data_IF_710221331783
#
_entry.id   IF_710221331783
#
_cell.length_a   1.000
_cell.length_b   1.000
_cell.length_c   1.000
_cell.angle_alpha   90.00
_cell.angle_beta   90.00
_cell.angle_gamma   90.00
#
_symmetry.space_group_name_H-M   'P 1'
#
loop_
_entity.id
_entity.type
_entity.pdbx_description
1 polymer ?
#
# COMPACT_ATOMS: atom_id res chain seq x y z
N UNK A 1 1.62 -2.89 -1.40
CA UNK A 1 2.88 -3.10 -1.57
C UNK A 1 3.54 -3.21 -3.20
N UNK A 2 4.15 -2.06 -3.72
CA UNK A 2 4.34 -2.30 -5.32
C UNK A 2 5.67 -3.30 -5.39
N UNK A 3 6.07 -3.98 -6.46
CA UNK A 3 6.54 -4.80 -6.91
C UNK A 3 6.94 -4.54 -8.34
N UNK A 4 7.78 -3.66 -9.02
CA UNK A 4 7.94 -3.58 -10.62
C UNK A 4 8.65 -5.21 -11.08
N UNK A 5 7.55 -5.90 -11.80
CA UNK A 5 8.07 -7.27 -11.90
C UNK A 5 9.23 -7.12 -13.20
N UNK A 6 10.40 -7.39 -13.08
CA UNK A 6 11.76 -7.48 -13.59
C UNK A 6 12.60 -6.58 -13.52
N UNK A 7 14.02 -7.17 -12.76
CA UNK A 7 15.12 -5.70 -12.03
C UNK A 7 15.02 -4.52 -11.99
N UNK A 8 13.63 -3.71 -11.84
CA UNK A 8 13.26 -2.79 -11.85
C UNK A 8 12.99 -2.77 -10.26
N UNK A 9 13.32 -1.38 -9.78
CA UNK A 9 13.07 -1.14 -8.13
C UNK A 9 11.49 -1.22 -7.59
N UNK A 10 11.42 -1.89 -6.37
CA UNK A 10 10.25 -2.01 -5.65
C UNK A 10 9.81 -0.44 -5.40
N UNK A 11 8.61 0.31 -5.52
CA UNK A 11 8.02 1.26 -5.33
C UNK A 11 7.07 1.45 -4.16
N UNK A 12 7.29 2.68 -3.25
CA UNK A 12 6.46 2.43 -1.81
C UNK A 12 6.10 3.80 -1.25
N UNK A 13 4.84 3.53 -1.81
CA UNK A 13 4.37 5.08 -0.98
C UNK A 13 4.52 5.21 0.62
N UNK A 14 4.70 6.74 0.51
CA UNK A 14 4.47 6.98 2.48
C UNK A 14 3.42 6.35 3.04
N UNK A 15 2.15 6.35 2.65
CA UNK A 15 0.89 5.97 2.90
C UNK A 15 1.47 4.02 2.67
N UNK A 16 1.92 2.99 2.04
CA UNK A 16 2.43 1.85 2.52
C UNK A 16 2.70 1.53 3.31
N UNK A 17 3.77 2.58 4.01
CA UNK A 17 4.54 2.54 5.03
C UNK A 17 4.09 2.94 6.77
N UNK A 18 3.38 3.69 6.53
CA UNK A 18 2.48 4.52 7.37
C UNK A 18 1.49 3.25 8.06
N UNK A 19 0.18 2.37 6.64
CA UNK A 19 -0.23 1.22 7.22
C UNK A 19 0.04 -0.11 7.71
N UNK A 20 1.72 -0.13 7.05
CA UNK A 20 2.27 -1.21 7.77
C UNK A 20 2.77 -1.17 9.62
N UNK A 21 3.13 0.23 9.89
CA UNK A 21 3.48 0.64 10.83
C UNK A 21 2.09 0.84 12.05
N UNK A 22 1.47 1.08 11.48
CA UNK A 22 -0.21 1.49 12.00
C UNK A 22 -0.96 -0.26 12.49
N UNK A 23 -0.62 -1.39 11.58
CA UNK A 23 -0.40 -2.43 11.81
C UNK A 23 0.17 -3.09 12.60
N UNK A 24 1.57 -2.80 12.85
CA UNK A 24 2.19 -3.74 13.95
C UNK A 24 2.30 -2.95 15.76
N UNK A 25 1.69 -1.14 15.29
CA UNK A 25 1.53 -0.39 16.58
C UNK A 25 0.35 -1.57 17.26
N UNK A 26 -0.65 -1.40 16.14
CA UNK A 26 -2.02 -2.62 16.90
C UNK A 26 -1.62 -3.60 17.33
N UNK A 27 -0.72 -4.38 16.58
CA UNK A 27 -0.86 -5.34 16.89
C UNK A 27 0.01 -5.68 18.89
N UNK A 28 0.82 -4.31 18.57
CA UNK A 28 0.88 -4.44 20.27
C UNK A 28 0.18 -4.21 21.41
N UNK A 29 -0.64 -2.77 20.86
CA UNK A 29 -1.78 -3.05 21.94
C UNK A 29 -2.66 -3.82 21.99
N UNK A 30 -2.79 -4.39 20.93
CA UNK A 30 -4.13 -6.14 21.23
C UNK A 30 -3.30 -7.50 21.83
N UNK A 31 -1.77 -6.59 22.34
CA UNK A 31 -0.79 -8.01 22.76
C UNK A 31 -0.89 -8.92 21.98
N UNK A 32 -1.09 -9.01 21.25
CA UNK A 32 -0.76 -10.20 20.07
C UNK A 32 0.87 -9.74 19.13
N UNK A 33 1.48 -9.12 19.74
CA UNK A 33 3.07 -8.70 19.37
C UNK A 33 3.34 -8.12 20.00
N UNK A 34 4.87 -8.59 20.60
CA UNK A 34 5.72 -7.87 21.79
C UNK A 34 6.52 -6.69 21.32
N UNK A 35 6.66 -6.19 22.50
CA UNK A 35 7.80 -4.77 21.90
C UNK A 35 8.50 -4.85 21.64
N UNK A 36 9.42 -6.14 21.71
CA UNK A 36 10.89 -6.03 20.88
C UNK A 36 10.63 -7.06 19.68
N UNK A 37 9.48 -7.90 19.31
CA UNK A 37 9.27 -8.50 18.18
C UNK A 37 8.86 -6.95 16.49
N UNK A 38 7.84 -6.10 17.61
CA UNK A 38 7.51 -4.72 16.85
C UNK A 38 9.06 -3.71 16.52
N UNK A 39 9.74 -3.99 17.42
CA UNK A 39 11.31 -3.59 17.09
C UNK A 39 11.98 -3.91 15.80
N UNK A 40 11.69 -4.90 15.84
CA UNK A 40 12.75 -5.86 15.05
C UNK A 40 12.20 -5.57 13.44
N UNK A 41 10.59 -5.83 13.82
CA UNK A 41 9.66 -5.60 12.30
C UNK A 41 9.94 -4.27 11.82
N UNK A 42 9.76 -3.10 12.54
CA UNK A 42 10.01 -1.73 12.12
C UNK A 42 11.10 -1.51 11.44
N UNK A 43 12.24 -2.25 12.26
CA UNK A 43 14.04 -2.03 11.57
C UNK A 43 13.62 -2.25 9.80
N UNK A 44 13.12 -3.87 10.41
CA UNK A 44 12.96 -4.34 8.70
C UNK A 44 12.45 -3.77 7.98
N UNK A 45 11.66 -2.78 7.75
CA UNK A 45 10.82 -2.28 7.68
C UNK A 45 11.70 -1.03 6.97
N UNK A 46 12.15 -0.02 7.64
CA UNK A 46 13.06 0.84 7.71
C UNK A 46 14.16 0.54 6.29
N UNK A 47 14.90 -0.44 6.66
CA UNK A 47 16.04 -1.06 6.21
C UNK A 47 15.78 -1.99 4.63
N UNK A 48 14.47 -2.30 4.66
CA UNK A 48 14.08 -2.63 3.05
C UNK A 48 13.63 -1.59 2.46
N UNK A 49 12.78 -0.44 2.85
CA UNK A 49 12.26 0.81 2.24
C UNK A 49 13.74 1.55 1.41
N UNK A 50 14.72 1.68 2.57
CA UNK A 50 16.19 2.25 2.15
C UNK A 50 16.55 1.80 1.13
N UNK A 51 17.11 0.45 1.23
CA UNK A 51 17.62 -0.52 0.06
C UNK A 51 16.92 -0.77 -1.10
N UNK A 52 15.83 -0.87 -1.29
CA UNK A 52 14.90 -1.81 -2.55
C UNK A 52 13.85 -1.02 -3.12
N UNK A 53 13.42 -0.17 -2.86
CA UNK A 53 12.25 0.70 -2.98
C UNK A 53 12.67 2.47 -3.07
N UNK A 54 11.79 2.78 -3.88
CA UNK A 54 11.48 4.38 -4.87
C UNK A 54 10.61 4.68 -3.67
N UNK A 55 10.42 6.05 -2.92
CA UNK A 55 9.63 5.66 -2.17
C UNK A 55 8.58 7.57 -2.82
N UNK A 56 7.77 6.93 -2.74
CA UNK A 56 6.74 8.00 -3.71
C UNK A 56 5.88 9.03 -2.44
N UNK A 57 5.95 10.36 -2.18
CA UNK A 57 5.00 11.35 -1.47
C UNK A 57 3.40 10.72 -1.95
N UNK A 58 2.85 10.68 -1.02
CA UNK A 58 1.63 10.82 -1.02
C UNK A 58 0.67 12.58 -1.05
N UNK A 59 0.45 12.63 -1.91
CA UNK A 59 -0.10 14.29 -2.45
C UNK A 59 -1.43 14.45 -1.92
N UNK A 60 -1.87 15.52 -1.63
CA UNK A 60 -3.33 16.09 -1.38
C UNK A 60 -4.22 15.50 -2.41
N UNK A 61 -3.88 15.91 -3.68
CA UNK A 61 -4.37 15.40 -4.96
C UNK A 61 -4.91 13.67 -4.88
N UNK A 62 -3.68 12.86 -4.19
CA UNK A 62 -4.44 11.50 -4.11
C UNK A 62 -5.54 11.21 -3.03
N UNK A 63 -5.82 12.13 -2.08
CA UNK A 63 -6.95 11.67 -1.26
C UNK A 63 -8.11 12.33 -1.72
N UNK A 64 -8.14 13.35 -2.92
CA UNK A 64 -9.22 13.52 -3.85
C UNK A 64 -9.79 12.55 -4.56
N UNK A 65 -8.66 11.92 -4.77
CA UNK A 65 -8.64 11.32 -6.22
C UNK A 65 -9.25 9.80 -5.83
N UNK A 66 -8.90 9.50 -4.52
CA UNK A 66 -9.51 8.07 -3.36
C UNK A 66 -11.04 8.84 -3.61
N UNK A 67 -10.95 9.87 -3.24
CA UNK A 67 -12.38 10.28 -2.23
C UNK A 67 -13.41 10.76 -3.79
N UNK A 68 -12.99 10.76 -4.71
CA UNK A 68 -13.65 10.67 -5.62
C UNK A 68 -14.11 9.08 -6.48
N UNK A 69 -13.08 8.40 -6.56
CA UNK A 69 -13.05 6.92 -6.96
C UNK A 69 -14.68 6.30 -5.65
N UNK A 70 -14.26 6.86 -4.38
CA UNK A 70 -15.08 6.02 -3.12
C UNK A 70 -17.03 6.89 -3.58
N UNK A 71 -17.11 8.00 -4.33
CA UNK A 71 -18.05 8.64 -4.64
C UNK A 71 -18.78 8.30 -5.78
N UNK A 72 -18.38 7.25 -6.44
CA UNK A 72 -18.72 6.96 -7.66
C UNK A 72 -19.64 5.80 -7.08
N UNK A 73 -18.92 5.19 -6.34
CA UNK A 73 -20.51 3.48 -5.38
C UNK A 73 -19.97 2.35 -6.33
N UNK A 74 -19.47 2.71 -6.81
CA UNK A 74 -19.04 1.61 -8.13
C UNK A 74 -17.89 0.59 -7.73
N UNK A 75 -17.39 0.38 -6.53
CA UNK A 75 -16.27 -0.01 -5.79
C UNK A 75 -16.88 -0.47 -4.19
N UNK A 76 -15.93 -2.07 -3.84
CA UNK A 76 -16.58 -2.05 -2.55
C UNK A 76 -15.30 -1.38 -1.45
N UNK A 77 -13.85 -0.88 -1.83
CA UNK A 77 -12.89 -0.46 -1.49
C UNK A 77 -12.94 0.77 0.11
N UNK A 78 -12.43 0.35 1.41
CA UNK A 78 -12.68 1.28 1.74
C UNK A 78 -11.45 2.66 1.41
N UNK A 79 -10.93 3.35 2.22
CA UNK A 79 -10.20 4.51 2.16
C UNK A 79 -9.05 4.48 1.69
N UNK A 80 -8.09 3.66 3.20
CA UNK A 80 -6.89 3.09 3.10
C UNK A 80 -6.57 2.01 1.14
N UNK A 81 -7.62 1.38 1.19
CA UNK A 81 -7.21 0.73 -0.18
C UNK A 81 -7.35 1.50 -1.57
N UNK A 82 -8.40 2.35 -1.17
CA UNK A 82 -8.32 3.60 -2.42
C UNK A 82 -7.49 3.96 -2.36
N UNK A 83 -7.01 4.67 -1.80
CA UNK A 83 -5.50 5.19 -1.55
C UNK A 83 -4.69 4.47 -2.75
N UNK A 84 -4.02 3.33 -1.96
CA UNK A 84 -3.47 2.74 -2.93
C UNK A 84 -3.37 2.54 -4.52
N UNK A 85 -4.61 2.24 -4.67
CA UNK A 85 -5.20 2.21 -6.22
C UNK A 85 -5.10 3.29 -7.13
N UNK A 86 -5.16 4.50 -6.85
CA UNK A 86 -4.91 5.90 -7.03
C UNK A 86 -3.58 6.24 -7.15
N UNK A 87 -3.06 6.09 -6.31
CA UNK A 87 -1.44 6.19 -6.17
C UNK A 87 -0.80 5.42 -7.64
N UNK A 88 -1.15 4.08 -7.58
CA UNK A 88 -0.44 3.18 -8.11
C UNK A 88 -1.37 3.56 -10.31
N UNK A 89 -2.23 4.36 -9.80
CA UNK A 89 -2.48 5.24 -11.15
C UNK A 89 -1.90 6.13 -11.54
N UNK A 90 -1.78 6.93 -10.67
CA UNK A 90 -1.04 8.44 -10.47
C UNK A 90 0.49 7.77 -11.43
N UNK A 91 0.65 6.93 -10.71
CA UNK A 91 2.73 7.22 -10.97
C UNK A 91 2.56 5.86 -12.58
N UNK A 92 1.50 5.17 -13.03
CA UNK A 92 1.52 4.10 -13.79
C UNK A 92 2.11 3.28 -13.66
N UNK A 93 1.93 2.53 -12.04
CA UNK A 93 2.55 1.37 -11.85
C UNK A 93 1.62 0.21 -11.61
N UNK A 94 2.06 -0.76 -11.73
CA UNK A 94 1.35 -2.05 -11.41
C UNK A 94 1.04 -2.24 -9.91
N UNK A 95 -0.38 -2.91 -9.61
CA UNK A 95 -0.60 -3.02 -7.89
C UNK A 95 0.22 -5.04 -7.24
N UNK A 96 0.82 -4.87 -6.48
CA UNK A 96 1.42 -6.06 -5.75
C UNK A 96 0.59 -5.75 -4.46
N UNK A 97 -0.54 -6.91 -3.85
CA UNK A 97 -1.07 -7.13 -3.05
C UNK A 97 -1.87 -8.15 -3.06
N UNK A 98 -1.87 -8.73 -1.13
CA UNK A 98 -2.22 -10.03 -0.75
C UNK A 98 -3.51 -9.64 -0.57
N UNK A 99 -4.41 -8.78 -0.56
CA UNK A 99 -5.18 -8.94 -0.53
C UNK A 99 -6.33 -8.98 -1.85
N UNK A 100 -6.86 -10.07 -1.65
CA UNK A 100 -7.48 -10.87 -2.61
C UNK A 100 -9.14 -9.75 -3.33
N UNK A 101 -9.69 -9.26 -2.38
CA UNK A 101 -10.68 -8.05 -2.63
C UNK A 101 -10.09 -6.69 -3.50
N UNK A 102 -8.94 -6.15 -2.76
CA UNK A 102 -8.14 -5.12 -3.10
C UNK A 102 -7.83 -5.46 -4.51
N UNK A 103 -7.14 -6.41 -4.88
CA UNK A 103 -6.80 -7.13 -6.14
C UNK A 103 -7.88 -7.41 -7.74
N UNK A 104 -9.15 -7.53 -7.25
CA UNK A 104 -10.34 -7.50 -7.72
C UNK A 104 -11.07 -6.21 -8.20
N UNK A 105 -10.78 -5.78 -7.42
CA UNK A 105 -11.37 -4.06 -7.06
C UNK A 105 -10.36 -2.94 -8.42
N UNK A 106 -8.73 -3.70 -8.03
CA UNK A 106 -8.21 -3.24 -8.66
C UNK A 106 -7.61 -3.06 -9.91
N UNK A 107 -7.91 -4.19 -10.49
CA UNK A 107 -8.35 -5.20 -11.84
C UNK A 107 -9.87 -4.43 -12.99
N UNK A 108 -11.04 -4.13 -11.94
CA UNK A 108 -12.02 -3.38 -12.39
C UNK A 108 -11.91 -2.17 -12.59
N UNK A 109 -11.06 -1.49 -11.80
CA UNK A 109 -10.64 0.25 -11.73
C UNK A 109 -9.53 0.25 -13.33
N UNK A 110 -9.07 -0.87 -13.83
CA UNK A 110 -8.35 -1.08 -14.92
C UNK A 110 -6.80 -1.11 -14.49
N UNK A 111 -6.55 -0.86 -13.44
CA UNK A 111 -4.99 -1.27 -12.85
C UNK A 111 -4.89 -3.07 -13.19
N UNK A 112 -3.38 -2.59 -13.50
CA UNK A 112 -2.30 -3.99 -13.57
C UNK A 112 -2.30 -4.54 -12.30
N UNK A 113 -2.58 -5.70 -12.39
CA UNK A 113 -2.35 -6.52 -10.50
C UNK A 113 -1.15 -7.67 -11.10
N UNK A 114 -0.27 -7.39 -10.06
CA UNK A 114 0.82 -8.76 -10.40
C UNK A 114 0.40 -9.51 -9.52
N UNK A 115 0.47 -11.15 -9.94
CA UNK A 115 0.28 -12.45 -9.19
C UNK A 115 1.24 -12.87 -8.40
N UNK A 116 0.99 -13.52 -7.04
CA UNK A 116 2.27 -13.70 -6.14
C UNK A 116 1.41 -15.39 -5.93
#
# INVERSE_FOLDING_TARGET
MFVGTGSEASVLSDWTIAEAVSAISRGVRMRVLSREDARTALAGIDGWAASAAERIEVASADIRAAERMLRSLDTTLRTPDALHVVIAQRIGAPLLTFDQVMAREARKLGLTVIEI
#
